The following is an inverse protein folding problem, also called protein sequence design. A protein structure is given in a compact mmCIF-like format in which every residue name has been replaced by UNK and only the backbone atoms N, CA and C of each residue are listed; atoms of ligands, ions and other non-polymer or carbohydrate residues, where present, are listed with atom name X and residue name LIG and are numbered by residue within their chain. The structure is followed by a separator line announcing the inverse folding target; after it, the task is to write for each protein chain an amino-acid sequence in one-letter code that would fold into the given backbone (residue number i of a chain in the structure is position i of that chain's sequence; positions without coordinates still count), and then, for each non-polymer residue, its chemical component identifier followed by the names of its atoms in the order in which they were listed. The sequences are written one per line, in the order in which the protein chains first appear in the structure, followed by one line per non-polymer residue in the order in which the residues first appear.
data_IF_306302199399
#
_entry.id   IF_306302199399
#
_cell.length_a   1.000
_cell.length_b   1.000
_cell.length_c   1.000
_cell.angle_alpha   90.00
_cell.angle_beta   90.00
_cell.angle_gamma   90.00
#
_symmetry.space_group_name_H-M   'P 1'
#
loop_
_entity.id
_entity.type
_entity.pdbx_description
1 polymer ?
#
# COMPACT_ATOMS: atom_id res chain seq x y z
N UNK A 1 20.51 13.24 -3.81
CA UNK A 1 20.61 13.55 -2.31
C UNK A 1 19.58 13.67 -1.88
N UNK A 2 18.33 14.38 -3.27
CA UNK A 2 17.09 14.70 -2.21
C UNK A 2 16.04 13.26 -1.80
N UNK A 3 16.39 12.26 -2.29
CA UNK A 3 15.82 11.10 -2.51
C UNK A 3 16.69 10.33 -1.15
N UNK A 4 17.49 10.52 -0.63
CA UNK A 4 18.18 9.79 0.54
C UNK A 4 17.96 10.78 1.42
N UNK A 5 17.17 11.59 1.49
CA UNK A 5 16.38 12.51 2.53
C UNK A 5 15.31 11.44 2.60
N UNK A 6 13.80 11.41 1.28
CA UNK A 6 13.02 11.34 1.16
C UNK A 6 12.92 10.08 1.66
N UNK A 7 13.63 9.00 1.59
CA UNK A 7 13.20 7.67 1.95
C UNK A 7 13.39 7.29 3.41
N UNK A 8 14.25 8.10 4.34
CA UNK A 8 14.33 8.56 5.57
C UNK A 8 12.63 8.70 6.45
N UNK A 9 12.50 9.82 5.81
CA UNK A 9 11.73 10.95 6.25
C UNK A 9 10.32 10.19 5.69
N UNK A 10 9.91 9.23 4.63
CA UNK A 10 8.93 8.33 4.60
C UNK A 10 9.05 7.21 5.25
N UNK A 11 9.76 6.23 5.38
CA UNK A 11 9.99 5.31 6.81
C UNK A 11 9.59 5.77 8.38
N UNK A 12 10.09 6.86 8.80
CA UNK A 12 9.67 7.21 9.63
C UNK A 12 8.21 8.26 9.96
N UNK A 13 7.76 8.86 8.69
CA UNK A 13 6.49 9.47 9.00
C UNK A 13 4.69 8.46 8.59
N UNK A 14 5.80 7.12 7.62
CA UNK A 14 4.39 6.59 7.24
C UNK A 14 4.65 5.26 7.42
N UNK A 15 5.84 4.14 7.21
CA UNK A 15 6.50 3.13 7.15
C UNK A 15 6.26 2.77 9.27
N UNK A 16 7.04 3.80 9.80
CA UNK A 16 7.19 3.23 10.76
C UNK A 16 6.18 3.14 12.14
N UNK A 17 4.64 4.17 11.49
CA UNK A 17 3.76 3.44 12.22
C UNK A 17 2.99 2.76 11.71
N UNK A 18 2.89 2.33 10.30
CA UNK A 18 2.44 1.25 10.19
C UNK A 18 3.04 -0.07 10.51
N UNK A 19 4.21 0.02 10.73
CA UNK A 19 4.81 -1.07 11.42
C UNK A 19 4.99 -0.72 13.24
N UNK A 20 4.17 -0.17 13.86
CA UNK A 20 4.18 -0.33 15.56
C UNK A 20 2.51 -0.02 15.75
N UNK A 21 1.69 0.57 14.71
CA UNK A 21 0.57 0.16 14.61
C UNK A 21 -0.04 -1.56 15.23
N UNK A 22 -1.22 -0.99 16.40
CA UNK A 22 -1.14 -2.74 17.26
C UNK A 22 -2.21 -3.57 16.23
N UNK A 23 -2.20 -4.66 16.00
CA UNK A 23 -2.58 -5.57 15.12
C UNK A 23 -3.32 -6.52 16.19
N UNK A 24 -4.59 -5.62 16.27
CA UNK A 24 -5.47 -6.30 17.14
C UNK A 24 -6.97 -5.98 17.02
N UNK A 25 -8.18 -7.12 17.21
CA UNK A 25 -9.42 -7.58 16.79
C UNK A 25 -9.77 -6.00 16.73
N UNK A 26 -10.40 -4.84 17.62
CA UNK A 26 -10.80 -4.11 17.69
C UNK A 26 -10.04 -2.96 16.61
N UNK A 27 -9.35 -2.93 16.09
CA UNK A 27 -8.03 -1.61 15.67
C UNK A 27 -7.36 -2.10 14.13
N UNK A 28 -7.81 -3.68 13.80
CA UNK A 28 -7.41 -3.81 12.29
C UNK A 28 -7.87 -3.43 11.31
N UNK A 29 -9.01 -2.85 11.12
CA UNK A 29 -9.75 -2.53 10.22
C UNK A 29 -9.00 -0.94 10.15
N UNK A 30 -8.41 -0.40 10.98
CA UNK A 30 -7.60 0.70 10.74
C UNK A 30 -5.88 0.44 10.27
N UNK A 31 -5.64 -0.56 10.39
CA UNK A 31 -4.58 -0.82 10.28
C UNK A 31 -4.84 -1.30 8.77
N UNK A 32 -6.02 -1.92 7.99
CA UNK A 32 -6.10 -1.81 6.66
C UNK A 32 -6.19 -0.49 6.05
N UNK A 33 -6.88 0.20 6.65
CA UNK A 33 -7.55 1.99 6.04
C UNK A 33 -5.60 2.00 6.07
N UNK A 34 -4.81 2.36 6.90
CA UNK A 34 -3.57 2.99 6.68
C UNK A 34 -2.56 1.79 5.70
N UNK A 35 -2.89 0.61 5.79
CA UNK A 35 -1.91 0.31 4.84
C UNK A 35 -2.37 0.58 3.61
N UNK A 36 -3.74 0.36 3.11
CA UNK A 36 -4.30 0.77 1.85
C UNK A 36 -3.84 2.06 1.75
N UNK A 37 -4.21 3.12 2.48
CA UNK A 37 -3.17 4.61 2.10
C UNK A 37 -1.98 5.01 1.65
N UNK A 38 -1.00 3.64 2.31
CA UNK A 38 0.41 3.84 2.06
C UNK A 38 0.57 3.26 0.85
N UNK A 39 -0.11 2.34 0.20
CA UNK A 39 0.00 1.86 -1.02
C UNK A 39 -0.45 2.54 -2.63
N UNK A 40 -1.66 3.73 -2.11
CA UNK A 40 -2.06 4.60 -2.85
C UNK A 40 -0.89 5.68 -2.69
N UNK A 41 -0.37 6.07 -1.90
CA UNK A 41 0.55 6.84 -1.81
C UNK A 41 2.17 6.52 -2.39
N UNK A 42 2.33 5.53 -2.37
CA UNK A 42 3.54 4.63 -2.89
C UNK A 42 3.86 4.43 -4.41
N UNK A 43 2.56 4.02 -4.90
CA UNK A 43 1.70 4.15 -6.37
C UNK A 43 2.02 5.69 -7.38
N UNK A 44 1.09 6.44 -6.22
CA UNK A 44 1.73 8.27 -6.69
C UNK A 44 2.68 8.24 -7.29
N UNK A 45 4.08 7.53 -6.44
CA UNK A 45 5.35 8.25 -6.99
C UNK A 45 5.56 7.10 -7.72
N UNK A 46 5.48 6.06 -7.64
CA UNK A 46 6.20 5.10 -9.00
C UNK A 46 4.92 5.34 -10.08
N UNK A 47 4.37 5.82 -10.30
CA UNK A 47 3.75 6.20 -11.29
C UNK A 47 4.22 7.98 -12.11
N UNK A 48 4.58 8.90 -11.30
CA UNK A 48 4.96 10.01 -11.57
C UNK A 48 3.77 11.15 -11.91
N UNK A 49 2.94 10.78 -12.73
CA UNK A 49 1.79 11.42 -13.78
C UNK A 49 0.75 11.95 -13.04
N UNK A 50 0.25 13.39 -13.62
CA UNK A 50 -0.89 14.03 -12.91
C UNK A 50 -2.16 12.75 -12.92
N UNK A 51 -2.68 12.83 -11.69
CA UNK A 51 -3.57 11.41 -11.54
C UNK A 51 -5.07 12.13 -12.23
N UNK A 52 -5.31 12.07 -13.38
CA UNK A 52 -6.88 11.82 -13.80
C UNK A 52 -7.43 10.92 -13.49
N UNK A 53 -8.88 11.66 -12.90
CA UNK A 53 -10.13 10.44 -12.45
C UNK A 53 -9.99 9.22 -13.15
N UNK A 54 -9.69 7.87 -12.71
CA UNK A 54 -9.63 6.71 -13.18
C UNK A 54 -7.73 6.61 -13.50
N UNK A 55 -6.64 7.24 -13.46
CA UNK A 55 -5.37 6.50 -13.18
C UNK A 55 -4.98 6.53 -12.36
N UNK A 56 -5.42 7.32 -10.55
CA UNK A 56 -5.39 6.01 -9.81
C UNK A 56 -5.68 4.88 -9.00
N UNK A 57 -6.68 4.33 -10.17
CA UNK A 57 -6.73 2.82 -10.09
C UNK A 57 -5.57 1.83 -10.96
N UNK A 58 -5.25 2.61 -11.68
CA UNK A 58 -4.02 1.88 -12.51
C UNK A 58 -2.60 1.64 -12.11
N UNK A 59 -2.49 3.26 -11.50
CA UNK A 59 -1.20 3.21 -10.39
C UNK A 59 -1.37 2.54 -9.51
N UNK A 60 -2.22 2.20 -8.70
CA UNK A 60 -2.82 1.00 -7.16
C UNK A 60 -2.75 -0.49 -7.81
N UNK A 61 -3.26 -1.00 -8.79
CA UNK A 61 -2.61 -2.32 -9.39
C UNK A 61 -1.62 -2.12 -9.63
N UNK A 62 -1.29 -1.40 -10.57
CA UNK A 62 0.18 -1.83 -11.32
C UNK A 62 1.04 -1.41 -10.37
N UNK A 63 1.64 -0.93 -9.34
CA UNK A 63 2.37 -0.84 -8.02
C UNK A 63 2.21 -2.32 -7.44
N UNK A 64 1.00 -2.84 -7.34
CA UNK A 64 0.75 -4.33 -6.24
C UNK A 64 1.47 -5.14 -7.64
N UNK A 65 1.18 -5.42 -8.80
CA UNK A 65 1.56 -6.31 -9.47
C UNK A 65 2.57 -6.59 -9.62
N UNK A 66 3.50 -5.36 -9.91
CA UNK A 66 4.82 -4.98 -9.97
C UNK A 66 5.63 -5.45 -8.62
N UNK A 67 5.47 -4.70 -7.47
CA UNK A 67 5.91 -4.77 -6.25
C UNK A 67 5.56 -5.89 -4.38
N UNK A 68 4.30 -6.30 -4.97
CA UNK A 68 3.79 -7.06 -4.16
C UNK A 68 4.27 -9.19 -4.86
N UNK A 69 5.28 -9.22 -3.98
CA UNK A 69 5.90 -10.57 -4.28
C UNK A 69 5.12 -11.89 -4.19
N UNK A 70 5.29 -13.09 -4.86
CA UNK A 70 5.78 -13.28 -6.00
C UNK A 70 4.19 -12.41 -7.14
N UNK A 71 4.74 -12.05 -7.99
CA UNK A 71 3.80 -11.16 -8.98
C UNK A 71 2.64 -11.97 -9.18
N UNK A 72 1.59 -11.60 -9.38
CA UNK A 72 0.52 -12.40 -9.64
C UNK A 72 -0.06 -12.68 -8.62
N UNK A 73 0.42 -12.48 -7.09
CA UNK A 73 -0.19 -13.37 -5.68
C UNK A 73 -1.47 -12.58 -5.21
N UNK A 74 -1.66 -11.31 -5.78
CA UNK A 74 -2.92 -10.52 -5.15
C UNK A 74 -3.59 -10.05 -6.06
N UNK A 75 -4.86 -10.70 -5.83
CA UNK A 75 -6.00 -9.60 -7.28
C UNK A 75 -6.02 -8.38 -6.65
N UNK A 76 -4.84 -7.30 -7.24
CA UNK A 76 -4.68 -6.37 -7.20
C UNK A 76 -6.36 -5.12 -7.32
N UNK A 77 -6.69 -5.44 -8.21
CA UNK A 77 -7.90 -4.72 -8.58
C UNK A 77 -9.01 -4.73 -7.63
N UNK A 78 -9.27 -6.14 -7.15
CA UNK A 78 -9.63 -6.66 -6.47
C UNK A 78 -9.17 -5.47 -4.82
N UNK A 79 -8.10 -5.69 -4.54
CA UNK A 79 -7.72 -4.64 -3.34
C UNK A 79 -8.17 -3.36 -3.74
N UNK A 80 -7.73 -2.92 -4.90
CA UNK A 80 -8.49 -1.30 -4.98
C UNK A 80 -9.99 -1.17 -5.02
N UNK A 81 -10.50 -2.09 -5.35
CA UNK A 81 -11.96 -1.53 -5.49
C UNK A 81 -12.64 -2.14 -3.96
N UNK A 82 -12.35 -2.95 -3.64
CA UNK A 82 -12.87 -3.44 -2.19
C UNK A 82 -12.39 -3.51 -0.80
N UNK A 83 -11.33 -3.24 -0.80
CA UNK A 83 -10.00 -2.75 0.00
C UNK A 83 -9.85 -1.32 0.04
N UNK A 84 -9.24 -0.55 -0.52
CA UNK A 84 -9.01 0.55 -0.58
C UNK A 84 -10.03 1.45 -0.66
N UNK A 85 -11.08 1.35 -1.69
CA UNK A 85 -12.37 2.19 -2.05
C UNK A 85 -12.81 1.61 -0.65
N UNK A 86 -13.68 0.39 -0.56
CA UNK A 86 -14.70 0.07 0.14
C UNK A 86 -14.26 0.91 1.69
N UNK A 87 -12.80 0.34 2.13
CA UNK A 87 -12.47 0.63 3.89
C UNK A 87 -12.46 2.26 3.77
N UNK A 88 -11.68 3.07 2.96
CA UNK A 88 -10.98 4.39 3.09
C UNK A 88 -12.26 5.15 3.00
N UNK A 89 -13.37 4.96 2.45
CA UNK A 89 -14.73 5.90 1.68
C UNK A 89 -15.90 5.19 2.90
N UNK A 90 -16.09 4.12 2.84
CA UNK A 90 -17.29 3.49 3.37
C UNK A 90 -17.43 2.45 4.42
N UNK A 91 -15.68 2.32 5.23
CA UNK A 91 -15.52 1.49 6.09
C UNK A 91 -16.03 0.31 6.41
N UNK A 92 -15.89 -0.66 4.91
CA UNK A 92 -16.60 -2.18 4.42
C UNK A 92 -15.66 -2.50 3.49
N UNK A 93 -15.79 -3.66 3.33
CA UNK A 93 -15.16 -4.61 2.61
C UNK A 93 -16.56 -4.75 1.14
N UNK A 94 -16.05 -3.91 -0.35
CA UNK A 94 -17.20 -3.59 -0.90
C UNK A 94 -16.80 -5.16 -2.10
N UNK A 95 -18.28 -5.46 -2.59
CA UNK A 95 -18.22 -6.44 -2.94
C UNK A 95 -17.74 -7.86 -2.20
N UNK A 96 -17.73 -7.77 -0.88
CA UNK A 96 -17.38 -9.09 0.13
C UNK A 96 -15.99 -9.86 -0.47
N UNK A 97 -15.10 -9.34 -1.08
CA UNK A 97 -13.69 -10.02 -1.41
C UNK A 97 -13.01 -10.51 -0.72
N UNK A 98 -13.02 -10.18 0.69
CA UNK A 98 -12.12 -10.33 1.86
C UNK A 98 -12.59 -10.53 2.75
N UNK A 99 -12.40 -11.34 3.84
CA UNK A 99 -12.36 -11.77 4.63
C UNK A 99 -11.19 -11.10 5.61
N UNK A 100 -11.03 -10.11 6.48
CA UNK A 100 -10.03 -9.60 7.48
C UNK A 100 -9.98 -10.50 8.76
N UNK A 101 -8.63 -10.82 8.46
CA UNK A 101 -8.07 -11.36 10.16
C UNK A 101 -6.65 -10.84 10.76
N UNK A 102 -6.40 -10.95 11.75
CA UNK A 102 -5.06 -10.43 12.75
C UNK A 102 -4.31 -11.23 13.07
N UNK A 103 -4.49 -12.55 13.47
CA UNK A 103 -3.84 -13.93 14.06
C UNK A 103 -3.68 -15.00 13.01
N UNK A 104 -4.03 -15.09 12.03
CA UNK A 104 -4.06 -16.16 10.93
C UNK A 104 -3.06 -16.10 10.03
N UNK A 105 -1.76 -15.92 10.25
CA UNK A 105 -0.58 -15.84 8.85
C UNK A 105 -1.20 -16.85 8.01
N UNK A 106 -1.09 -18.55 8.62
CA UNK A 106 -1.25 -19.65 8.10
C UNK A 106 -2.69 -19.42 6.78
N UNK A 107 -3.58 -18.75 7.18
CA UNK A 107 -4.76 -18.72 5.74
C UNK A 107 -4.89 -17.19 5.40
N UNK A 108 -3.56 -16.52 5.53
CA UNK A 108 -3.29 -15.59 4.66
C UNK A 108 -3.76 -15.88 2.69
N UNK A 109 -4.23 -15.10 2.20
CA UNK A 109 -4.32 -15.75 0.60
C UNK A 109 -4.95 -16.85 0.37
N UNK A 110 -5.81 -17.57 1.41
CA UNK A 110 -6.38 -18.70 1.23
C UNK A 110 -7.94 -18.20 0.94
N UNK A 111 -8.46 -19.24 0.76
CA UNK A 111 -10.37 -18.94 0.56
C UNK A 111 -11.07 -19.42 1.80
N UNK A 112 -11.61 -18.87 2.34
CA UNK A 112 -12.94 -18.82 3.33
C UNK A 112 -13.57 -19.38 3.12
N UNK A 113 -14.36 -20.44 4.25
CA UNK A 113 -15.50 -21.22 4.21
C UNK A 113 -16.50 -20.74 3.39
N UNK A 114 -16.40 -19.47 2.91
CA UNK A 114 -17.96 -18.72 1.87
C UNK A 114 -17.11 -18.31 0.93
N UNK A 115 -15.81 -18.45 0.55
CA UNK A 115 -14.94 -18.40 -1.06
C UNK A 115 -15.12 -16.88 -1.00
N UNK A 116 -14.29 -16.39 0.00
CA UNK A 116 -13.89 -15.04 0.20
C UNK A 116 -12.04 -15.08 0.10
N UNK A 117 -11.11 -14.11 -0.43
CA UNK A 117 -9.93 -14.81 0.00
C UNK A 117 -9.65 -13.95 1.24
N UNK A 118 -9.16 -14.52 2.24
CA UNK A 118 -8.15 -14.26 3.61
C UNK A 118 -7.15 -13.34 3.44
N UNK A 119 -7.26 -12.06 3.98
CA UNK A 119 -6.60 -10.85 3.90
C UNK A 119 -5.90 -11.16 5.65
N UNK A 120 -4.69 -11.84 6.26
CA UNK A 120 -3.95 -11.62 7.42
C UNK A 120 -3.37 -10.57 7.38
N UNK A 121 -4.04 -9.64 8.52
CA UNK A 121 -3.12 -8.28 8.53
C UNK A 121 -1.80 -7.95 8.93
N UNK A 122 -1.27 -8.87 9.48
CA UNK A 122 0.80 -8.90 9.89
C UNK A 122 1.32 -9.40 8.71
N UNK A 123 0.69 -10.57 7.77
CA UNK A 123 1.06 -11.08 6.72
C UNK A 123 0.92 -10.43 5.33
N UNK A 124 -0.16 -9.25 5.00
CA UNK A 124 -0.18 -7.85 4.35
C UNK A 124 0.41 -6.79 4.78
N UNK A 125 0.89 -6.21 6.14
CA UNK A 125 1.79 -5.57 6.66
C UNK A 125 3.00 -6.10 5.80
N UNK A 126 3.53 -6.94 5.99
CA UNK A 126 4.91 -7.21 5.59
C UNK A 126 4.99 -7.64 4.45
N UNK A 127 4.07 -7.75 3.71
CA UNK A 127 4.35 -7.95 2.00
C UNK A 127 4.07 -6.35 1.47
N UNK A 128 3.36 -4.98 2.61
CA UNK A 128 4.00 -3.85 2.16
C UNK A 128 4.50 -3.17 2.31
N UNK A 129 5.18 -3.57 3.30
CA UNK A 129 7.25 -3.18 3.60
C UNK A 129 8.02 -3.70 2.90
N UNK A 130 7.71 -5.06 2.41
CA UNK A 130 8.54 -6.05 1.04
C UNK A 130 8.63 -5.09 -0.09
N UNK A 131 7.42 -4.66 -0.12
CA UNK A 131 6.98 -4.12 -2.00
C UNK A 131 7.73 -2.82 -1.52
N UNK A 132 7.11 -1.95 -0.34
CA UNK A 132 8.09 -0.23 -0.35
C UNK A 132 9.12 -0.06 -0.14
N UNK A 133 9.75 -1.47 0.26
CA UNK A 133 11.52 -1.52 0.32
C UNK A 133 11.76 -1.82 -0.84
N UNK A 134 11.59 -2.54 -1.93
CA UNK A 134 11.75 -3.36 -3.29
C UNK A 134 11.93 -1.62 -4.21
N UNK A 135 10.39 -1.08 -3.86
CA UNK A 135 10.38 -0.34 -4.63
C UNK A 135 11.42 1.13 -4.52
N UNK A 136 11.79 1.11 -3.26
CA UNK A 136 12.84 2.50 -2.86
C UNK A 136 13.95 2.01 -3.39
N UNK A 137 14.60 0.70 -3.07
CA UNK A 137 16.05 0.28 -3.74
C UNK A 137 15.89 -0.03 -5.41
N UNK A 138 14.89 -0.03 -5.88
CA UNK A 138 14.68 -0.16 -7.13
C UNK A 138 15.25 1.61 -7.79
N UNK A 139 13.92 2.95 -7.04
CA UNK A 139 14.08 4.31 -7.78
C UNK A 139 15.32 4.91 -7.29
N UNK A 140 16.32 4.23 -6.17
CA UNK A 140 17.99 4.26 -6.34
C UNK A 140 18.62 4.34 -7.23
N UNK A 141 18.31 3.18 -7.83
CA UNK A 141 18.77 2.20 -8.89
C UNK A 141 18.61 3.11 -10.04
N UNK A 142 17.26 3.02 -10.60
CA UNK A 142 16.75 3.93 -11.75
C UNK A 142 16.59 4.98 -12.30
N UNK A 143 16.79 5.89 -12.82
CA UNK A 143 16.87 7.35 -12.92
C UNK A 143 15.51 7.39 -13.36
N UNK A 144 14.90 6.87 -14.41
CA UNK A 144 13.40 6.80 -15.03
C UNK A 144 12.48 6.95 -13.49
N UNK A 145 12.23 6.21 -12.72
CA UNK A 145 11.82 6.08 -11.37
C UNK A 145 12.28 6.94 -10.38
N UNK A 146 13.21 7.65 -10.56
CA UNK A 146 13.23 8.55 -9.80
C UNK A 146 13.12 9.55 -9.87
N UNK A 147 12.87 10.15 -11.44
CA UNK A 147 12.24 11.04 -11.78
C UNK A 147 10.80 11.25 -11.90
N UNK A 148 10.35 9.98 -11.94
CA UNK A 148 8.92 9.81 -11.55
C UNK A 148 8.78 10.35 -9.76
N UNK A 149 9.28 9.87 -9.06
CA UNK A 149 9.28 10.03 -7.78
C UNK A 149 9.65 11.51 -7.43
N UNK A 150 10.46 12.41 -8.13
CA UNK A 150 10.55 13.86 -8.18
C UNK A 150 9.54 14.55 -8.50
N UNK A 151 8.80 13.76 -9.13
CA UNK A 151 8.03 14.68 -9.97
C UNK A 151 6.67 14.88 -9.23
N UNK A 152 6.27 13.33 -8.43
CA UNK A 152 4.90 13.65 -7.67
C UNK A 152 5.74 14.30 -6.30
N UNK A 153 6.47 14.11 -5.91
CA UNK A 153 7.23 14.98 -4.64
C UNK A 153 7.23 16.23 -4.69
N UNK A 154 7.59 16.99 -5.94
CA UNK A 154 7.20 18.16 -6.48
C UNK A 154 6.00 19.00 -6.28
N UNK A 155 5.39 18.46 -7.04
CA UNK A 155 3.87 18.53 -7.04
C UNK A 155 2.91 18.34 -5.52
N UNK A 156 3.30 17.57 -4.95
CA UNK A 156 2.22 17.46 -3.56
C UNK A 156 2.86 17.35 -2.83
N UNK A 157 4.11 17.79 -2.76
CA UNK A 157 4.86 17.63 -1.37
C UNK A 157 5.09 16.51 -0.57
N UNK A 158 5.54 16.47 0.89
CA UNK A 158 5.70 15.61 1.67
C UNK A 158 4.96 16.17 2.81
N UNK A 159 4.14 15.74 4.30
CA UNK A 159 3.55 16.47 5.02
C UNK A 159 5.25 16.79 5.89
N UNK A 160 4.62 18.13 6.09
CA UNK A 160 5.98 18.64 7.15
C UNK A 160 5.64 19.24 8.03
N UNK A 161 5.65 18.44 9.35
CA UNK A 161 4.86 19.05 10.55
C UNK A 161 6.16 19.75 11.03
N UNK A 162 5.76 21.14 12.02
CA UNK A 162 6.61 21.53 13.15
C UNK A 162 6.41 21.42 14.13
N UNK A 163 7.24 21.16 15.13
CA UNK A 163 7.16 20.52 16.60
C UNK A 163 6.78 22.07 17.49
#
# INVERSE_FOLDING_TARGET
MWFQDFRPHFNYLVLDPIKKFPLKMDDMLIGFVFMSCCIDYLSGFWWGENRELGMSRQAYVGFINEYFRPRGRYNAKGLYDSLRNGLVHLFTIKNKMYELTFDEPERHLTLSCIGYTVLDAGSFRKDLIDAANLYFDEVEKNPQLLNKAFERYEREGFVHWID
#
